data_IF_365413542464
#
_entry.id   IF_365413542464
#
_cell.length_a   1.000
_cell.length_b   1.000
_cell.length_c   1.000
_cell.angle_alpha   90.00
_cell.angle_beta   90.00
_cell.angle_gamma   90.00
#
_symmetry.space_group_name_H-M   'P 1'
#
loop_
_entity.id
_entity.type
_entity.pdbx_description
1 polymer ?
#
# COMPACT_ATOMS: atom_id res chain seq x y z
N UNK A 1 11.25 2.06 -18.51
CA UNK A 1 11.93 3.52 -18.46
C UNK A 1 10.97 2.97 -16.73
N UNK A 2 10.33 3.00 -16.14
CA UNK A 2 9.77 2.43 -15.08
C UNK A 2 10.44 1.23 -14.59
N UNK A 3 11.34 1.30 -12.90
CA UNK A 3 11.50 -0.31 -11.96
C UNK A 3 10.92 0.17 -10.78
N UNK A 4 10.82 -1.44 -10.64
CA UNK A 4 10.19 -2.11 -9.60
C UNK A 4 10.98 -1.23 -8.36
N UNK A 5 10.54 -1.26 -6.87
CA UNK A 5 11.18 -0.96 -5.75
C UNK A 5 11.65 -2.28 -5.32
N UNK A 6 12.80 -2.34 -4.76
CA UNK A 6 13.58 -3.31 -3.70
C UNK A 6 13.00 -4.85 -4.54
N UNK A 7 13.28 -5.18 -6.00
CA UNK A 7 13.18 -6.26 -6.53
C UNK A 7 13.61 -7.84 -5.51
N UNK A 8 14.67 -7.34 -4.85
CA UNK A 8 15.43 -8.23 -4.15
C UNK A 8 14.11 -9.05 -2.89
N UNK A 9 13.45 -8.79 -2.35
CA UNK A 9 12.12 -9.07 -1.86
C UNK A 9 11.53 -10.46 -2.31
N UNK A 10 11.60 -10.15 -4.38
CA UNK A 10 10.73 -10.90 -4.43
C UNK A 10 9.66 -11.43 -4.51
N UNK A 11 9.09 -10.15 -4.20
CA UNK A 11 7.15 -10.36 -4.14
C UNK A 11 6.60 -9.54 -5.16
N UNK A 12 7.55 -9.68 -6.13
CA UNK A 12 6.75 -9.20 -7.64
C UNK A 12 5.82 -7.50 -7.71
N UNK A 13 6.24 -6.51 -7.08
CA UNK A 13 6.01 -5.60 -6.68
C UNK A 13 4.87 -4.55 -7.94
N UNK A 14 3.89 -4.53 -8.03
CA UNK A 14 2.81 -3.97 -8.45
C UNK A 14 2.92 -2.33 -9.07
N UNK A 15 4.14 -1.70 -7.88
CA UNK A 15 4.33 -0.30 -7.70
C UNK A 15 5.49 0.32 -8.30
N UNK A 16 5.78 0.82 -9.25
CA UNK A 16 6.98 1.24 -10.32
C UNK A 16 7.54 2.48 -10.36
N UNK A 17 8.64 3.08 -10.33
CA UNK A 17 8.94 4.42 -10.25
C UNK A 17 10.24 4.45 -11.08
N UNK A 18 10.01 5.94 -11.44
CA UNK A 18 10.75 6.44 -12.48
C UNK A 18 11.93 7.19 -11.47
N UNK A 19 13.76 6.86 -11.77
CA UNK A 19 14.43 7.18 -11.03
C UNK A 19 14.87 9.03 -11.10
N UNK A 20 14.81 9.78 -10.47
CA UNK A 20 15.44 10.87 -10.61
C UNK A 20 16.56 11.27 -11.04
N UNK A 21 15.97 12.27 -12.60
CA UNK A 21 17.94 12.93 -12.70
C UNK A 21 17.82 14.15 -11.52
N UNK A 22 18.83 13.70 -10.93
CA UNK A 22 19.86 14.74 -9.95
C UNK A 22 20.59 16.36 -10.43
N UNK A 23 20.79 17.07 -9.96
CA UNK A 23 21.19 18.17 -10.32
C UNK A 23 22.60 17.94 -11.25
N UNK A 24 22.21 17.73 -12.47
CA UNK A 24 23.36 18.01 -13.33
C UNK A 24 24.62 19.21 -13.47
N UNK A 25 23.53 19.97 -14.01
CA UNK A 25 24.01 20.98 -14.22
C UNK A 25 25.02 21.97 -13.36
N UNK A 26 24.58 21.51 -11.86
CA UNK A 26 25.78 22.68 -11.19
C UNK A 26 27.04 21.90 -10.72
N UNK A 27 27.30 20.62 -11.78
CA UNK A 27 28.47 20.39 -12.05
C UNK A 27 29.21 20.80 -13.18
N UNK A 28 27.91 21.16 -14.30
CA UNK A 28 28.96 21.30 -15.62
C UNK A 28 29.20 22.95 -15.53
N UNK A 29 28.42 23.44 -14.40
CA UNK A 29 28.14 25.22 -14.63
C UNK A 29 29.69 25.80 -14.85
N UNK A 30 30.42 24.95 -13.63
CA UNK A 30 32.21 25.46 -13.50
C UNK A 30 32.60 25.31 -15.12
N UNK A 31 32.58 24.58 -15.96
CA UNK A 31 33.36 24.54 -16.40
C UNK A 31 33.56 25.13 -18.38
N UNK A 32 32.19 25.67 -18.05
CA UNK A 32 31.59 27.16 -19.32
C UNK A 32 31.22 25.98 -20.42
N UNK A 33 31.06 25.02 -20.13
CA UNK A 33 29.90 23.97 -21.61
C UNK A 33 28.70 24.04 -21.37
N UNK A 34 28.40 24.02 -22.07
CA UNK A 34 26.49 24.26 -22.64
C UNK A 34 25.93 22.78 -21.35
N UNK A 35 25.42 23.28 -20.16
CA UNK A 35 25.29 22.05 -19.43
C UNK A 35 24.12 21.16 -19.86
N UNK A 36 23.18 21.54 -20.73
CA UNK A 36 22.17 21.01 -21.37
C UNK A 36 22.23 20.09 -22.70
N UNK A 37 23.43 20.38 -23.26
CA UNK A 37 24.21 19.74 -24.16
C UNK A 37 23.85 18.14 -24.28
N UNK A 38 23.24 17.36 -25.15
CA UNK A 38 22.95 15.99 -25.01
C UNK A 38 24.88 15.33 -24.32
N UNK A 39 25.78 15.72 -25.04
CA UNK A 39 27.20 15.28 -25.33
C UNK A 39 27.52 15.40 -23.80
N UNK A 40 27.45 16.38 -23.03
CA UNK A 40 27.45 16.87 -22.15
C UNK A 40 26.71 16.24 -20.48
N UNK A 41 25.12 16.44 -20.91
CA UNK A 41 24.49 15.65 -20.31
C UNK A 41 24.53 14.30 -19.80
N UNK A 42 25.51 13.34 -21.54
CA UNK A 42 25.23 11.72 -21.20
C UNK A 42 26.79 11.41 -20.26
N UNK A 43 27.68 12.76 -20.68
CA UNK A 43 28.91 12.91 -19.52
C UNK A 43 28.57 12.62 -17.98
N UNK A 44 27.64 13.70 -17.90
CA UNK A 44 27.27 14.17 -16.61
C UNK A 44 26.53 13.29 -15.11
N UNK A 45 25.61 12.06 -16.33
CA UNK A 45 24.94 11.59 -15.50
C UNK A 45 25.98 10.18 -14.67
N UNK A 46 27.23 10.23 -15.17
CA UNK A 46 28.09 9.61 -14.24
C UNK A 46 28.84 10.67 -12.94
N UNK A 47 27.97 12.04 -13.13
CA UNK A 47 28.63 12.97 -12.10
C UNK A 47 27.55 13.39 -11.32
N UNK A 48 26.44 12.70 -11.41
CA UNK A 48 24.81 12.53 -10.79
C UNK A 48 25.94 13.01 -8.81
N UNK A 49 24.88 14.37 -8.62
CA UNK A 49 25.27 13.99 -6.71
C UNK A 49 24.73 12.69 -6.08
N UNK A 50 23.74 12.22 -6.83
CA UNK A 50 23.35 10.95 -6.55
C UNK A 50 23.97 10.04 -6.73
N UNK A 51 24.54 8.88 -6.36
CA UNK A 51 25.05 8.51 -6.83
C UNK A 51 24.60 7.18 -7.27
N UNK A 52 24.56 6.87 -8.49
CA UNK A 52 23.74 5.65 -9.94
C UNK A 52 23.87 4.07 -8.65
N UNK A 53 25.17 3.57 -7.75
CA UNK A 53 24.77 3.02 -7.12
C UNK A 53 24.01 2.36 -5.55
N UNK A 54 23.56 3.73 -5.75
CA UNK A 54 22.46 4.01 -4.50
C UNK A 54 21.34 3.55 -5.54
N UNK A 55 20.85 3.89 -6.31
CA UNK A 55 19.88 3.96 -7.37
C UNK A 55 19.34 2.46 -7.21
N UNK A 56 20.36 1.53 -8.17
CA UNK A 56 21.08 0.44 -8.19
C UNK A 56 20.38 -0.47 -6.96
N UNK A 57 20.69 -0.18 -5.92
CA UNK A 57 20.19 -0.57 -4.66
C UNK A 57 18.86 -0.35 -4.28
N UNK A 58 17.61 0.23 -4.58
CA UNK A 58 16.93 0.70 -4.45
C UNK A 58 16.03 -0.12 -5.56
N UNK A 59 16.03 -0.06 -6.99
CA UNK A 59 15.70 -0.15 -8.19
C UNK A 59 16.21 -1.73 -8.51
N UNK A 60 17.46 -2.32 -8.08
CA UNK A 60 17.53 -3.21 -9.62
C UNK A 60 18.66 -4.43 -8.75
N UNK A 61 17.66 -4.31 -7.56
CA UNK A 61 19.09 -5.63 -6.74
C UNK A 61 20.67 -5.20 -6.40
N UNK A 62 21.30 -3.73 -6.95
CA UNK A 62 22.27 -3.42 -6.84
C UNK A 62 23.00 -3.85 -8.23
N UNK A 63 22.32 -3.68 -9.57
CA UNK A 63 22.90 -3.63 -10.55
C UNK A 63 22.47 -2.36 -11.54
N UNK A 64 23.72 -1.78 -11.52
CA UNK A 64 23.14 -0.23 -11.87
C UNK A 64 22.81 0.27 -13.33
N UNK A 65 23.27 -1.10 -14.31
CA UNK A 65 22.89 -0.77 -16.07
C UNK A 65 21.76 -0.39 -16.38
N UNK A 66 20.46 -0.94 -15.55
CA UNK A 66 19.15 -0.25 -15.98
C UNK A 66 18.97 0.77 -15.67
N UNK A 67 19.29 1.36 -14.06
CA UNK A 67 19.41 2.81 -13.85
C UNK A 67 19.59 3.73 -14.55
N UNK A 68 20.96 3.33 -15.27
CA UNK A 68 21.76 4.07 -16.10
C UNK A 68 21.07 4.21 -17.64
N UNK A 69 20.79 3.54 -17.97
CA UNK A 69 19.62 2.98 -19.15
C UNK A 69 18.55 4.35 -18.75
N UNK A 70 17.91 4.20 -17.73
CA UNK A 70 16.78 5.22 -17.61
C UNK A 70 17.09 6.42 -17.47
N UNK A 71 18.33 6.86 -16.95
CA UNK A 71 18.94 8.03 -16.77
C UNK A 71 19.34 8.94 -17.45
N UNK A 72 20.03 8.15 -18.83
CA UNK A 72 19.88 8.24 -20.25
C UNK A 72 18.62 8.74 -20.87
N UNK A 73 18.10 7.96 -20.65
CA UNK A 73 16.75 7.94 -21.35
C UNK A 73 16.16 9.44 -21.22
N UNK A 74 15.97 9.73 -20.03
CA UNK A 74 15.17 11.10 -19.49
C UNK A 74 16.53 12.01 -19.97
N UNK A 75 17.63 12.27 -19.75
CA UNK A 75 18.49 12.98 -20.20
C UNK A 75 18.59 13.67 -21.57
N UNK A 76 18.25 12.21 -22.94
CA UNK A 76 18.33 12.75 -23.89
C UNK A 76 16.98 13.01 -24.77
N UNK A 77 15.65 12.58 -23.80
CA UNK A 77 14.38 13.46 -23.97
C UNK A 77 14.55 15.08 -23.31
N UNK A 78 15.34 15.01 -22.26
CA UNK A 78 15.57 16.74 -22.16
C UNK A 78 16.13 17.38 -23.15
N UNK A 79 17.40 17.13 -23.60
CA UNK A 79 17.96 17.59 -24.43
C UNK A 79 17.66 17.80 -25.98
N UNK A 80 16.48 16.80 -27.02
CA UNK A 80 15.96 16.71 -27.90
C UNK A 80 14.82 17.54 -27.36
N UNK A 81 14.27 17.83 -26.66
CA UNK A 81 12.96 18.83 -26.40
C UNK A 81 13.35 20.16 -25.78
N UNK A 82 14.49 20.42 -25.53
CA UNK A 82 14.76 21.64 -25.60
C UNK A 82 15.21 22.04 -26.53
N UNK A 83 15.87 21.09 -27.57
CA UNK A 83 16.20 22.07 -29.13
C UNK A 83 15.25 22.72 -29.83
N UNK A 84 13.88 21.85 -29.58
CA UNK A 84 12.70 22.01 -30.41
C UNK A 84 12.25 23.06 -29.79
N UNK A 85 12.27 23.25 -28.45
CA UNK A 85 11.63 24.55 -27.52
C UNK A 85 12.17 25.83 -27.75
N UNK A 86 13.44 25.86 -28.47
CA UNK A 86 14.36 26.47 -28.74
C UNK A 86 14.61 27.16 -30.01
N UNK A 87 13.81 26.63 -30.89
CA UNK A 87 13.49 26.43 -31.97
C UNK A 87 14.56 26.55 -33.46
N UNK A 88 15.60 25.10 -32.62
CA UNK A 88 16.65 24.69 -33.58
C UNK A 88 16.18 22.98 -34.30
N UNK A 89 16.41 22.73 -34.98
CA UNK A 89 16.68 21.53 -35.53
C UNK A 89 16.53 20.30 -34.76
N UNK A 90 15.66 19.87 -34.89
CA UNK A 90 15.05 18.22 -34.07
C UNK A 90 16.70 17.90 -34.74
N UNK A 91 17.39 16.96 -33.70
CA UNK A 91 18.54 16.13 -34.20
C UNK A 91 18.14 14.28 -33.72
N UNK A 92 17.98 14.07 -34.67
CA UNK A 92 17.47 12.55 -34.61
C UNK A 92 18.88 11.58 -34.11
N UNK A 93 19.91 11.67 -34.16
CA UNK A 93 21.04 11.04 -33.25
C UNK A 93 20.67 11.37 -31.71
N UNK A 94 20.04 12.21 -31.21
CA UNK A 94 19.92 12.16 -29.65
C UNK A 94 19.20 10.95 -29.10
N UNK A 95 17.82 10.78 -29.85
CA UNK A 95 17.02 9.49 -29.55
C UNK A 95 17.80 8.21 -29.67
N UNK A 96 18.53 8.09 -30.96
CA UNK A 96 19.39 7.02 -31.34
C UNK A 96 20.52 6.66 -30.69
N UNK A 97 21.17 7.59 -29.72
CA UNK A 97 22.36 7.28 -28.29
C UNK A 97 21.42 6.41 -27.14
N UNK A 98 20.39 6.28 -27.41
CA UNK A 98 19.46 5.47 -26.27
C UNK A 98 19.03 4.39 -26.51
N UNK A 99 18.79 4.11 -28.03
CA UNK A 99 17.61 3.16 -28.66
C UNK A 99 16.69 3.85 -28.79
N UNK A 100 16.73 4.91 -29.03
CA UNK A 100 15.02 4.86 -29.30
C UNK A 100 14.67 5.76 -30.62
N UNK A 101 13.67 5.62 -31.08
CA UNK A 101 12.98 6.41 -32.45
C UNK A 101 12.80 8.23 -31.69
N UNK A 102 12.25 8.87 -32.25
CA UNK A 102 12.23 10.45 -32.73
C UNK A 102 10.27 10.12 -31.80
N UNK A 103 9.82 9.76 -32.49
CA UNK A 103 8.31 9.35 -32.12
C UNK A 103 8.05 8.39 -30.75
N UNK A 104 8.97 7.90 -30.41
CA UNK A 104 9.51 7.31 -29.46
C UNK A 104 9.78 8.50 -28.29
N UNK A 105 10.40 9.06 -28.56
CA UNK A 105 11.05 9.97 -27.80
C UNK A 105 10.07 11.38 -27.28
N UNK A 106 8.93 11.89 -28.23
CA UNK A 106 7.44 12.12 -28.59
C UNK A 106 6.70 11.60 -27.58
N UNK A 107 6.56 10.32 -27.77
CA UNK A 107 5.36 9.80 -26.86
C UNK A 107 5.72 9.99 -25.84
N UNK A 108 6.99 9.62 -24.92
CA UNK A 108 7.69 9.73 -23.78
C UNK A 108 7.52 10.72 -22.91
N UNK A 109 7.66 12.46 -24.05
CA UNK A 109 7.22 13.44 -23.58
C UNK A 109 5.81 14.11 -23.32
N UNK A 110 5.03 12.92 -24.07
CA UNK A 110 3.77 13.10 -23.72
C UNK A 110 3.37 12.74 -22.40
N UNK A 111 3.72 11.53 -22.15
CA UNK A 111 3.61 10.72 -21.12
C UNK A 111 4.26 11.45 -20.00
N UNK A 112 5.18 11.93 -20.04
CA UNK A 112 6.15 12.46 -18.69
C UNK A 112 5.62 13.89 -18.32
N UNK A 113 5.56 14.83 -19.83
CA UNK A 113 5.61 15.91 -19.39
C UNK A 113 4.52 16.82 -19.90
N UNK A 114 3.52 16.04 -20.56
CA UNK A 114 2.10 16.64 -20.92
C UNK A 114 1.12 16.39 -19.94
N UNK A 115 1.83 14.97 -19.64
CA UNK A 115 0.83 13.93 -18.61
C UNK A 115 -0.76 14.28 -18.72
N UNK A 116 -1.60 14.26 -19.99
CA UNK A 116 -2.94 14.85 -19.85
C UNK A 116 -3.76 13.88 -19.12
N UNK A 117 -4.72 14.35 -18.54
CA UNK A 117 -5.44 12.89 -17.31
C UNK A 117 -6.35 11.79 -17.79
N UNK A 118 -6.31 11.80 -19.36
CA UNK A 118 -7.21 10.53 -20.16
C UNK A 118 -6.04 10.06 -20.09
N UNK A 119 -4.80 10.14 -20.44
CA UNK A 119 -3.38 8.83 -20.87
C UNK A 119 -2.67 8.91 -19.10
N UNK A 120 -2.77 9.32 -17.68
CA UNK A 120 -2.29 9.43 -16.72
C UNK A 120 -3.06 8.39 -15.90
N UNK A 121 -4.31 8.18 -16.67
CA UNK A 121 -5.11 7.16 -15.95
C UNK A 121 -5.79 6.01 -16.74
N UNK A 122 -5.30 5.30 -17.18
CA UNK A 122 -6.06 4.39 -18.17
C UNK A 122 -6.87 3.03 -17.17
N UNK A 123 -7.68 2.65 -16.54
CA UNK A 123 -8.71 2.01 -15.66
C UNK A 123 -9.33 1.85 -16.46
N UNK A 124 -9.77 0.60 -16.64
CA UNK A 124 -10.82 0.33 -17.38
C UNK A 124 -12.13 -0.03 -16.02
N UNK A 125 -13.12 -0.16 -16.28
CA UNK A 125 -14.33 -0.46 -15.41
C UNK A 125 -13.79 -2.04 -15.04
N UNK A 126 -13.88 -1.83 -13.67
CA UNK A 126 -13.76 -2.93 -13.17
C UNK A 126 -15.27 -4.03 -13.30
N UNK A 127 -15.27 -4.90 -14.30
CA UNK A 127 -16.33 -6.04 -14.07
C UNK A 127 -16.95 -6.60 -13.40
N UNK A 128 -17.11 -5.53 -12.08
CA UNK A 128 -18.19 -6.17 -11.29
C UNK A 128 -19.63 -6.86 -11.33
N UNK A 129 -20.12 -6.98 -12.43
CA UNK A 129 -20.84 -7.76 -13.05
C UNK A 129 -20.52 -9.53 -12.63
N UNK A 130 -19.30 -9.70 -13.14
CA UNK A 130 -18.63 -11.32 -12.57
C UNK A 130 -18.41 -11.35 -11.78
N UNK A 131 -17.68 -10.68 -10.94
CA UNK A 131 -16.96 -10.58 -9.47
C UNK A 131 -18.51 -10.97 -8.62
N UNK A 132 -19.55 -10.41 -8.77
CA UNK A 132 -20.61 -10.53 -7.78
C UNK A 132 -20.93 -12.16 -8.29
N UNK A 133 -20.92 -12.72 -9.21
CA UNK A 133 -21.07 -14.14 -9.59
C UNK A 133 -20.25 -15.14 -8.80
N UNK A 134 -19.20 -14.73 -8.44
CA UNK A 134 -17.87 -15.00 -7.90
C UNK A 134 -17.74 -14.73 -6.20
N UNK A 135 -18.49 -13.81 -6.17
CA UNK A 135 -18.14 -13.26 -4.57
C UNK A 135 -19.09 -12.71 -3.94
N UNK A 136 -20.29 -13.70 -3.88
CA UNK A 136 -21.26 -13.46 -2.86
C UNK A 136 -21.12 -12.89 -1.81
N UNK A 137 -19.65 -13.04 -0.82
CA UNK A 137 -19.27 -12.98 0.37
C UNK A 137 -18.75 -11.64 0.66
N UNK A 138 -18.79 -10.66 -0.57
CA UNK A 138 -17.66 -9.01 -0.42
C UNK A 138 -18.03 -7.76 -0.53
N UNK A 139 -19.57 -8.39 -1.25
CA UNK A 139 -20.16 -7.10 -2.64
C UNK A 139 -21.83 -6.89 -1.97
N UNK A 140 -22.15 -7.57 -0.34
CA UNK A 140 -22.97 -7.03 0.09
C UNK A 140 -22.33 -6.43 1.34
N UNK A 141 -22.93 -5.22 2.45
CA UNK A 141 -23.05 -4.89 3.06
C UNK A 141 -23.18 -5.96 3.99
N UNK A 142 -22.39 -6.50 5.44
CA UNK A 142 -22.61 -7.56 6.38
C UNK A 142 -23.96 -7.83 6.90
N UNK A 143 -25.00 -6.76 7.22
CA UNK A 143 -26.13 -6.43 7.30
C UNK A 143 -27.41 -6.44 6.68
N UNK A 144 -27.05 -6.01 5.32
CA UNK A 144 -28.05 -5.75 4.67
C UNK A 144 -28.39 -6.82 3.72
N UNK A 145 -29.08 -7.84 4.71
CA UNK A 145 -29.70 -8.66 4.22
C UNK A 145 -31.35 -9.05 4.61
N UNK A 146 -31.82 -9.29 4.12
CA UNK A 146 -33.54 -8.82 4.35
C UNK A 146 -33.87 -10.19 5.76
N UNK A 147 -34.36 -9.10 6.56
CA UNK A 147 -34.54 -9.63 8.24
C UNK A 147 -32.67 -8.98 8.91
N UNK A 148 -32.30 -8.00 8.14
CA UNK A 148 -30.88 -7.83 9.12
C UNK A 148 -31.18 -6.90 10.06
N UNK A 149 -30.39 -7.44 11.16
CA UNK A 149 -30.16 -6.28 12.00
C UNK A 149 -30.27 -4.66 12.16
N UNK A 150 -31.50 -3.88 11.98
CA UNK A 150 -31.46 -2.40 12.04
C UNK A 150 -32.76 -2.37 10.52
N UNK A 151 -33.51 -3.17 9.99
CA UNK A 151 -34.05 -3.28 8.90
C UNK A 151 -35.55 -3.59 10.04
N UNK A 152 -36.45 -2.77 10.51
CA UNK A 152 -37.42 -2.86 11.33
C UNK A 152 -38.52 -3.78 10.84
N UNK A 153 -39.22 -5.00 11.79
CA UNK A 153 -39.96 -5.84 11.99
C UNK A 153 -39.81 -7.11 11.47
N UNK A 154 -40.52 -8.06 12.10
CA UNK A 154 -40.88 -9.40 12.51
C UNK A 154 -41.76 -9.53 11.08
N UNK A 155 -41.30 -9.70 9.82
CA UNK A 155 -42.02 -10.12 9.15
C UNK A 155 -43.55 -10.91 8.89
N UNK A 156 -44.81 -10.85 8.15
CA UNK A 156 -45.80 -11.90 8.64
C UNK A 156 -45.37 -13.36 9.09
N UNK A 157 -44.12 -13.72 8.78
CA UNK A 157 -43.56 -15.07 8.77
C UNK A 157 -42.84 -15.08 10.35
N UNK A 158 -42.52 -15.31 11.06
CA UNK A 158 -41.89 -15.33 12.68
C UNK A 158 -40.58 -15.95 12.27
N UNK A 159 -39.73 -15.66 13.33
CA UNK A 159 -37.82 -15.59 12.72
C UNK A 159 -38.12 -17.18 12.10
N UNK A 160 -38.40 -18.27 13.16
CA UNK A 160 -38.46 -19.50 12.86
C UNK A 160 -38.56 -20.35 11.19
N UNK A 161 -38.43 -19.66 10.35
CA UNK A 161 -39.43 -20.02 8.71
C UNK A 161 -38.87 -19.66 7.74
N UNK A 162 -37.14 -18.61 7.83
CA UNK A 162 -36.33 -18.95 6.69
C UNK A 162 -35.40 -20.06 6.34
N UNK A 163 -35.16 -19.73 4.92
CA UNK A 163 -34.21 -21.21 4.75
C UNK A 163 -33.01 -20.77 5.41
N UNK A 164 -31.66 -22.20 5.43
CA UNK A 164 -30.53 -22.41 5.72
C UNK A 164 -29.32 -20.67 6.07
N UNK A 165 -29.31 -20.57 7.28
CA UNK A 165 -28.87 -19.55 7.72
C UNK A 165 -27.05 -19.41 7.30
N UNK A 166 -27.09 -18.06 6.78
CA UNK A 166 -25.57 -18.53 6.23
C UNK A 166 -24.38 -18.59 7.22
N UNK A 167 -23.46 -19.23 7.06
CA UNK A 167 -22.91 -19.98 8.07
C UNK A 167 -22.13 -18.67 9.29
N UNK A 168 -21.86 -17.51 8.54
CA UNK A 168 -21.28 -16.44 9.38
C UNK A 168 -22.08 -16.30 10.56
N UNK A 169 -23.69 -16.34 10.50
CA UNK A 169 -24.72 -16.39 11.62
C UNK A 169 -24.96 -17.63 12.47
N UNK A 170 -24.51 -18.84 12.17
CA UNK A 170 -23.89 -20.09 12.67
C UNK A 170 -23.10 -19.93 13.16
N UNK A 171 -21.97 -19.84 12.63
CA UNK A 171 -20.71 -19.24 13.67
C UNK A 171 -20.57 -18.36 15.23
N UNK A 172 -21.47 -17.14 14.60
CA UNK A 172 -22.23 -16.21 16.01
C UNK A 172 -23.04 -16.94 16.66
N UNK A 173 -23.63 -17.48 16.55
CA UNK A 173 -24.47 -18.70 17.57
C UNK A 173 -23.85 -19.84 17.79
N UNK A 174 -23.50 -20.68 17.49
CA UNK A 174 -22.32 -21.18 17.84
C UNK A 174 -21.13 -20.87 19.15
N UNK A 175 -20.78 -19.53 18.56
CA UNK A 175 -19.72 -18.75 19.48
C UNK A 175 -20.89 -18.05 20.89
N UNK A 176 -21.63 -17.83 20.70
CA UNK A 176 -22.32 -17.28 21.81
C UNK A 176 -22.78 -18.60 22.38
N UNK A 177 -23.84 -19.37 21.85
CA UNK A 177 -23.29 -20.79 22.62
C UNK A 177 -22.73 -21.26 23.68
N UNK A 178 -21.48 -21.41 22.99
CA UNK A 178 -20.09 -21.69 23.90
C UNK A 178 -20.02 -20.40 24.95
N UNK A 179 -20.03 -19.24 24.85
CA UNK A 179 -20.22 -18.64 25.90
C UNK A 179 -20.96 -18.89 27.58
N UNK A 180 -22.21 -19.06 26.72
CA UNK A 180 -23.52 -19.21 27.48
C UNK A 180 -23.45 -20.71 28.30
N UNK A 181 -22.34 -21.84 27.67
CA UNK A 181 -22.35 -23.31 28.20
C UNK A 181 -21.51 -23.03 29.79
N UNK A 182 -22.26 -23.56 30.42
CA UNK A 182 -21.90 -23.83 31.97
C UNK A 182 -20.44 -24.90 31.82
N UNK A 183 -20.14 -26.00 30.98
CA UNK A 183 -19.58 -27.06 30.21
C UNK A 183 -18.24 -26.51 30.42
N UNK A 184 -17.15 -26.19 31.00
CA UNK A 184 -15.87 -25.99 31.38
C UNK A 184 -15.31 -27.15 30.67
N UNK A 185 -14.62 -27.09 29.66
CA UNK A 185 -13.56 -28.00 28.64
C UNK A 185 -12.40 -27.85 29.77
N UNK A 186 -12.05 -28.88 30.78
CA UNK A 186 -11.51 -28.75 31.99
C UNK A 186 -9.39 -28.79 31.23
N UNK A 187 -8.70 -28.42 32.68
CA UNK A 187 -8.43 -29.12 33.68
C UNK A 187 -8.40 -28.46 35.13
N UNK A 188 -8.48 -28.62 36.50
CA UNK A 188 -8.80 -27.93 37.70
C UNK A 188 -7.98 -27.21 38.06
N UNK A 189 -9.13 -25.94 38.48
CA UNK A 189 -7.97 -25.08 38.92
C UNK A 189 -9.48 -23.72 39.21
N UNK A 190 -10.16 -23.11 39.96
CA UNK A 190 -11.21 -22.53 39.77
C UNK A 190 -10.70 -20.91 39.94
N UNK A 191 -9.74 -20.72 40.49
CA UNK A 191 -9.21 -19.48 41.47
C UNK A 191 -8.29 -18.43 40.75
N UNK A 192 -8.17 -18.11 39.99
CA UNK A 192 -7.45 -17.51 39.10
C UNK A 192 -7.22 -17.35 37.44
N UNK A 193 -8.56 -16.97 37.10
CA UNK A 193 -8.57 -16.29 35.88
C UNK A 193 -9.53 -15.47 35.30
N UNK A 194 -9.22 -14.32 34.99
CA UNK A 194 -9.82 -13.36 34.27
C UNK A 194 -9.76 -13.49 32.65
N UNK A 195 -10.31 -13.76 32.02
CA UNK A 195 -10.21 -13.36 30.72
C UNK A 195 -10.24 -12.15 30.08
N UNK A 196 -8.81 -11.30 30.03
CA UNK A 196 -8.98 -10.31 29.09
C UNK A 196 -9.42 -9.44 28.31
N UNK A 197 -8.97 -10.46 27.13
CA UNK A 197 -9.37 -10.25 25.71
C UNK A 197 -10.45 -9.88 25.54
N UNK A 198 -11.55 -9.96 26.33
CA UNK A 198 -13.05 -9.63 25.73
C UNK A 198 -13.50 -8.14 27.33
N UNK A 199 -12.31 -7.34 27.68
CA UNK A 199 -12.90 -6.76 28.54
C UNK A 199 -13.53 -5.28 28.47
N UNK A 200 -14.47 -4.67 28.23
CA UNK A 200 -15.13 -3.94 27.74
C UNK A 200 -14.33 -2.53 28.59
N UNK A 201 -13.81 -2.19 29.64
CA UNK A 201 -13.10 -1.55 30.31
C UNK A 201 -14.20 -0.89 30.99
N UNK A 202 -15.58 -1.41 31.25
CA UNK A 202 -16.52 -1.16 32.41
C UNK A 202 -16.57 -1.71 33.63
N UNK A 203 -16.13 -1.31 34.67
CA UNK A 203 -16.31 -2.21 36.00
C UNK A 203 -15.47 -3.08 36.27
N UNK A 204 -15.18 -3.88 37.26
CA UNK A 204 -13.99 -4.52 37.95
C UNK A 204 -14.85 -6.03 38.26
N UNK A 205 -14.28 -6.98 36.92
CA UNK A 205 -14.48 -8.36 37.16
C UNK A 205 -13.61 -9.40 38.27
N UNK A 206 -14.79 -10.03 39.16
CA UNK A 206 -14.61 -10.44 40.49
C UNK A 206 -13.50 -11.49 40.04
N UNK A 207 -12.06 -11.19 41.02
CA UNK A 207 -10.80 -11.53 40.76
C UNK A 207 -10.04 -10.74 39.90
N UNK A 208 -9.99 -10.10 39.49
CA UNK A 208 -8.84 -9.01 38.76
C UNK A 208 -8.12 -8.77 39.49
N UNK A 209 -8.22 -8.11 41.40
CA UNK A 209 -7.67 -7.79 42.36
C UNK A 209 -7.80 -8.39 43.66
N UNK A 210 -6.49 -8.58 43.95
CA UNK A 210 -6.42 -9.56 45.67
C UNK A 210 -7.13 -9.12 46.38
N UNK A 211 -8.17 -9.52 47.08
CA UNK A 211 -8.64 -9.50 48.49
C UNK A 211 -7.76 -8.26 49.36
N UNK A 212 -7.49 -7.48 49.84
CA UNK A 212 -7.16 -6.74 50.94
C UNK A 212 -7.33 -7.25 52.11
N UNK A 213 -6.40 -8.08 52.85
CA UNK A 213 -6.71 -8.41 54.02
C UNK A 213 -6.93 -7.18 55.09
N UNK A 214 -8.38 -7.33 55.78
CA UNK A 214 -8.53 -6.61 56.87
C UNK A 214 -7.83 -6.21 57.99
N UNK A 215 -7.49 -4.82 58.28
CA UNK A 215 -6.51 -4.09 59.38
C UNK A 215 -7.37 -4.34 60.56
N UNK A 216 -5.74 -4.89 61.54
CA UNK A 216 -5.92 -5.74 62.51
C UNK A 216 -5.46 -4.79 63.27
N UNK A 217 -5.87 -4.11 64.70
CA UNK A 217 -5.77 -3.70 65.96
C UNK A 217 -5.80 -2.15 65.17
N UNK A 218 -6.38 -1.00 66.75
CA UNK A 218 -6.20 -1.31 68.03
C UNK A 218 -7.56 -0.61 68.81
N UNK A 219 -7.46 -0.81 70.01
CA UNK A 219 -6.62 -1.43 71.09
C UNK A 219 -7.67 -0.91 72.14
N UNK A 220 -7.88 -2.03 73.16
CA UNK A 220 -8.54 -2.15 74.64
C UNK A 220 -7.53 -1.21 75.67
N UNK A 221 -8.51 -0.69 76.18
CA UNK A 221 -8.12 0.62 77.53
C UNK A 221 -8.15 -0.38 78.64
N UNK A 222 -6.66 -0.43 79.57
CA UNK A 222 -6.72 -0.85 80.87
C UNK A 222 -6.58 0.45 81.69
N UNK A 223 -6.82 -0.24 82.96
CA UNK A 223 -6.11 -0.11 83.97
C UNK A 223 -5.14 -1.05 84.70
#
# INVERSE_FOLDING_TARGET
MALPLHPEYRTLPMVWYIPPLSPVVDAVRDTGRDAEDHRNLFAAVDALRIPVDYLAQLFTAGDPAPVDAVLRRLAAMRAYMRDINLGREPDASIPEAVGMGEEQMYDMYRLLALAKYDERYVIPPAHAEQAHQLEELATECSLDRDGGPGMGGSGPFGESSGGPAPIAVENFHALRHRQTSDTAAAPTGKDTRVNLLNWDGKGSPPGLFPHRPADGGEGEPKP
#
